data_IF_086839439959
#
_entry.id   IF_086839439959
#
_cell.length_a   1.000
_cell.length_b   1.000
_cell.length_c   1.000
_cell.angle_alpha   90.00
_cell.angle_beta   90.00
_cell.angle_gamma   90.00
#
_symmetry.space_group_name_H-M   'P 1'
#
loop_
_entity.id
_entity.type
_entity.pdbx_description
1 polymer ?
#
# COMPACT_ATOMS: atom_id res chain seq x y z
N UNK A 1 -19.57 20.93 -14.55
CA UNK A 1 -18.38 19.79 -14.14
C UNK A 1 -18.11 19.93 -12.93
N UNK A 2 -18.35 18.43 -12.17
CA UNK A 2 -17.83 18.65 -11.01
C UNK A 2 -16.05 17.79 -11.23
N UNK A 3 -15.60 18.89 -10.58
CA UNK A 3 -13.74 18.44 -10.15
C UNK A 3 -13.60 16.53 -9.72
N UNK A 4 -13.00 16.14 -11.25
CA UNK A 4 -12.85 15.06 -10.83
C UNK A 4 -11.26 14.59 -10.50
N UNK A 5 -10.87 14.46 -9.42
CA UNK A 5 -9.48 14.76 -8.83
C UNK A 5 -9.29 12.66 -8.89
N UNK A 6 -7.65 12.72 -9.42
CA UNK A 6 -7.52 11.28 -9.24
C UNK A 6 -6.55 11.48 -8.14
N UNK A 7 -6.60 10.31 -7.08
CA UNK A 7 -5.44 10.69 -5.81
C UNK A 7 -4.63 9.34 -6.13
N UNK A 8 -3.12 9.44 -6.11
CA UNK A 8 -2.38 8.51 -5.76
C UNK A 8 -2.44 8.11 -4.41
N UNK A 9 -2.08 6.63 -4.07
CA UNK A 9 -1.73 6.13 -2.90
C UNK A 9 -0.57 5.03 -3.03
N UNK A 10 0.00 5.31 -2.00
CA UNK A 10 0.99 3.93 -1.65
C UNK A 10 0.68 3.25 -0.15
N UNK A 11 0.29 2.13 -0.89
CA UNK A 11 -0.17 1.13 0.19
C UNK A 11 0.45 0.74 0.94
N UNK A 12 1.32 0.95 1.55
CA UNK A 12 2.37 0.46 2.17
C UNK A 12 2.52 -0.59 3.05
N UNK A 13 3.25 -1.55 3.68
CA UNK A 13 2.97 -2.83 4.14
C UNK A 13 3.16 -1.76 5.60
N UNK A 14 3.35 -1.28 6.43
CA UNK A 14 3.86 -0.34 7.84
C UNK A 14 3.17 0.51 7.70
N UNK A 15 3.11 1.69 6.72
CA UNK A 15 2.92 3.08 6.57
C UNK A 15 2.34 3.10 5.20
N UNK A 16 1.02 4.27 5.31
CA UNK A 16 0.48 4.34 3.60
C UNK A 16 0.39 5.99 3.90
N UNK A 17 0.66 6.32 2.75
CA UNK A 17 0.43 7.65 2.31
C UNK A 17 -0.65 8.20 1.06
N UNK A 18 -1.21 8.91 1.26
CA UNK A 18 -2.19 9.73 -0.36
C UNK A 18 -1.39 10.99 -0.78
N UNK A 19 -1.50 11.20 -2.11
CA UNK A 19 -0.90 12.44 -2.65
C UNK A 19 -2.01 12.85 -3.72
N UNK A 20 -1.98 14.32 -3.60
CA UNK A 20 -2.77 14.61 -5.05
C UNK A 20 -1.84 15.82 -5.91
N UNK A 21 -2.12 15.66 -7.08
CA UNK A 21 -1.92 17.11 -8.06
C UNK A 21 -2.06 18.10 -7.91
N UNK A 22 -1.21 19.14 -7.29
CA UNK A 22 -2.18 20.42 -6.86
C UNK A 22 -1.22 21.73 -7.64
N UNK A 23 -1.75 22.51 -8.79
CA UNK A 23 -1.21 23.31 -10.12
C UNK A 23 0.28 22.83 -10.36
N UNK A 24 -0.27 21.42 -10.95
CA UNK A 24 0.95 20.73 -11.92
C UNK A 24 2.43 20.02 -10.50
N UNK A 25 2.16 20.11 -9.16
CA UNK A 25 3.00 19.87 -8.15
C UNK A 25 2.22 18.72 -7.40
N UNK A 26 2.99 17.58 -7.07
CA UNK A 26 2.96 16.34 -6.37
C UNK A 26 2.52 17.17 -4.89
N UNK A 27 1.89 16.66 -4.21
CA UNK A 27 1.67 17.62 -2.84
C UNK A 27 1.32 16.21 -1.63
N UNK A 28 1.73 15.02 -1.13
CA UNK A 28 1.46 14.62 -0.37
C UNK A 28 0.62 14.97 1.67
N UNK A 29 -0.56 14.48 1.36
CA UNK A 29 -1.45 15.12 1.90
C UNK A 29 -1.41 14.77 3.75
N UNK A 30 -1.60 15.30 4.61
CA UNK A 30 -1.96 15.54 6.04
C UNK A 30 -2.64 14.72 6.49
N UNK A 31 -3.15 13.66 7.10
CA UNK A 31 -3.86 13.05 7.55
C UNK A 31 -4.65 13.94 9.22
N UNK A 32 -5.52 13.44 9.69
CA UNK A 32 -6.60 14.24 11.10
C UNK A 32 -5.78 13.92 12.03
N UNK A 33 -4.39 13.40 12.09
CA UNK A 33 -3.52 13.31 12.93
C UNK A 33 -2.61 14.23 12.71
N UNK A 34 -2.46 15.07 11.91
CA UNK A 34 -1.33 15.81 11.44
C UNK A 34 -0.12 15.33 10.72
N UNK A 35 -0.06 13.88 10.45
CA UNK A 35 1.14 13.43 9.91
C UNK A 35 0.75 13.25 8.21
N UNK A 36 2.05 12.95 7.74
CA UNK A 36 1.70 12.70 6.08
C UNK A 36 1.78 11.04 5.65
N UNK A 37 2.20 10.14 6.65
CA UNK A 37 1.76 8.85 6.91
C UNK A 37 1.10 8.38 7.87
N UNK A 38 0.19 6.88 7.03
CA UNK A 38 -1.00 6.31 8.34
C UNK A 38 -0.07 5.30 8.08
N UNK A 39 0.17 4.59 9.68
CA UNK A 39 0.26 3.37 9.60
C UNK A 39 -0.87 2.17 9.36
N UNK A 40 -0.72 1.41 8.53
CA UNK A 40 -1.07 0.79 8.06
C UNK A 40 -1.38 -0.64 8.56
N UNK A 41 -2.25 -0.01 9.88
CA UNK A 41 -2.79 -0.77 11.21
C UNK A 41 -4.33 -0.78 11.02
N UNK A 42 -4.88 -1.82 11.64
CA UNK A 42 -6.54 -1.79 11.63
C UNK A 42 -6.91 -2.44 12.89
N UNK A 43 -7.85 -1.63 13.60
CA UNK A 43 -8.11 -2.68 14.72
C UNK A 43 -9.49 -2.88 14.57
N UNK A 44 -10.43 -3.82 14.70
CA UNK A 44 -11.81 -4.52 14.94
C UNK A 44 -12.05 -4.07 16.85
N UNK A 45 -13.03 -3.09 16.79
CA UNK A 45 -13.47 -3.17 18.59
C UNK A 45 -14.89 -3.58 17.66
N UNK A 46 -15.55 -3.48 19.65
CA UNK A 46 -16.70 -3.91 19.51
C UNK A 46 -18.00 -2.79 18.74
N UNK A 47 -17.03 -1.78 18.33
CA UNK A 47 -17.92 -0.70 18.28
C UNK A 47 -17.79 -0.56 16.66
N UNK A 48 -16.23 -0.19 16.61
CA UNK A 48 -16.03 0.34 15.42
C UNK A 48 -14.86 -0.04 14.77
N UNK A 49 -14.06 0.68 13.52
CA UNK A 49 -12.72 0.42 13.12
C UNK A 49 -12.45 1.15 13.24
N UNK A 50 -11.21 1.07 13.56
CA UNK A 50 -10.07 1.88 14.02
C UNK A 50 -9.17 1.61 13.07
N UNK A 51 -8.40 2.74 12.25
CA UNK A 51 -7.47 2.81 11.30
C UNK A 51 -6.26 3.75 11.51
N UNK A 52 -5.00 3.47 11.24
CA UNK A 52 -3.67 4.14 11.31
C UNK A 52 -3.25 4.68 13.14
N UNK A 53 -3.39 5.60 13.41
CA UNK A 53 -2.75 5.59 14.64
C UNK A 53 -3.40 5.62 16.00
N UNK A 54 -4.59 5.18 15.64
CA UNK A 54 -5.48 5.24 16.58
C UNK A 54 -5.85 3.86 17.15
N UNK A 55 -5.45 2.67 15.85
CA UNK A 55 -5.40 1.32 15.69
C UNK A 55 -4.03 1.19 16.68
N UNK A 56 -3.11 1.28 16.04
CA UNK A 56 -1.94 1.17 16.55
C UNK A 56 -2.12 1.56 18.47
N UNK A 57 -2.00 2.50 18.63
CA UNK A 57 -2.27 3.55 20.26
C UNK A 57 -3.18 2.09 21.49
N UNK A 58 -4.58 1.55 20.57
CA UNK A 58 -4.95 0.26 21.51
C UNK A 58 -4.57 -1.10 21.24
N UNK A 59 -3.40 -1.66 20.48
CA UNK A 59 -3.16 -2.93 20.21
C UNK A 59 -2.67 -3.35 20.80
N UNK A 60 -2.04 -2.95 22.08
CA UNK A 60 -1.92 -3.57 23.57
C UNK A 60 -2.99 -4.22 23.89
N UNK A 61 -4.09 -3.61 23.89
CA UNK A 61 -5.22 -3.69 24.69
C UNK A 61 -6.19 -4.68 23.71
N UNK A 62 -6.28 -4.78 22.61
CA UNK A 62 -6.59 -5.60 21.50
C UNK A 62 -5.87 -6.70 20.47
N UNK A 63 -5.05 -7.10 21.10
CA UNK A 63 -3.93 -8.04 20.21
C UNK A 63 -4.53 -8.52 19.12
N UNK A 64 -5.59 -9.52 19.33
CA UNK A 64 -5.84 -10.48 18.60
C UNK A 64 -6.52 -9.63 17.68
N UNK A 65 -7.42 -8.47 17.39
CA UNK A 65 -8.27 -7.75 16.75
C UNK A 65 -7.86 -6.77 16.04
N UNK A 66 -6.12 -6.35 16.20
CA UNK A 66 -5.20 -5.63 15.69
C UNK A 66 -4.08 -5.86 14.66
N UNK A 67 -4.60 -5.70 13.44
CA UNK A 67 -4.28 -6.27 12.37
C UNK A 67 -3.17 -5.30 11.86
N UNK A 68 -1.90 -5.98 11.35
CA UNK A 68 -0.95 -4.94 10.94
C UNK A 68 -0.24 -6.30 9.50
N UNK A 69 1.01 -5.80 8.63
CA UNK A 69 1.16 -6.23 8.10
C UNK A 69 0.78 -6.70 6.72
N UNK A 70 -0.63 -6.58 6.44
CA UNK A 70 -2.00 -7.73 5.74
C UNK A 70 -1.27 -7.47 4.72
N UNK A 71 -0.35 -6.78 3.74
CA UNK A 71 0.09 -6.74 2.69
C UNK A 71 0.61 -8.18 2.38
N UNK A 72 1.14 -8.52 2.92
CA UNK A 72 1.88 -9.93 3.29
C UNK A 72 1.04 -10.62 2.65
N UNK A 73 -0.01 -10.56 3.26
CA UNK A 73 -0.89 -12.04 2.86
C UNK A 73 -2.10 -11.58 1.52
N UNK A 74 -2.08 -10.60 0.67
CA UNK A 74 -2.65 -9.87 -0.68
C UNK A 74 -2.36 -10.75 -1.62
N UNK A 75 -3.42 -12.04 -2.32
CA UNK A 75 -3.14 -12.83 -2.93
C UNK A 75 -2.31 -14.06 -2.74
N UNK A 76 -2.62 -14.59 -1.72
CA UNK A 76 -1.70 -15.16 -0.75
C UNK A 76 -1.97 -16.28 -0.78
N UNK A 77 -1.73 -18.07 -0.81
CA UNK A 77 -2.64 -19.27 -0.59
C UNK A 77 -2.13 -19.48 0.94
N UNK A 78 -3.32 -20.22 2.04
CA UNK A 78 -2.97 -20.55 3.27
C UNK A 78 -1.58 -21.34 3.45
N UNK A 79 -1.28 -22.48 2.46
CA UNK A 79 -0.04 -22.91 2.23
C UNK A 79 1.18 -22.59 2.06
N UNK A 80 1.41 -20.95 1.40
CA UNK A 80 2.55 -20.39 1.25
C UNK A 80 3.54 -20.68 1.92
N UNK A 81 4.72 -21.07 2.15
CA UNK A 81 6.22 -20.76 2.54
C UNK A 81 6.06 -19.60 3.32
N UNK A 82 5.32 -18.57 2.96
CA UNK A 82 5.32 -17.24 3.49
C UNK A 82 4.91 -16.66 4.61
N UNK A 83 3.50 -17.58 4.41
CA UNK A 83 2.21 -17.29 4.85
C UNK A 83 2.47 -18.08 6.11
N UNK A 84 2.82 -19.44 6.11
CA UNK A 84 3.31 -20.54 7.35
C UNK A 84 4.13 -19.70 8.55
N UNK A 85 5.24 -18.55 7.74
CA UNK A 85 5.98 -18.43 8.90
C UNK A 85 5.69 -17.20 9.17
N UNK A 86 4.73 -16.42 8.48
CA UNK A 86 4.18 -15.15 9.65
C UNK A 86 3.18 -15.66 10.17
N UNK A 87 2.60 -16.58 9.96
CA UNK A 87 1.51 -17.00 11.42
C UNK A 87 2.00 -17.44 12.53
N UNK A 88 3.67 -17.79 12.62
CA UNK A 88 4.01 -18.34 13.83
C UNK A 88 4.81 -17.02 14.49
N UNK A 89 4.75 -15.73 14.27
CA UNK A 89 5.36 -14.61 14.51
C UNK A 89 4.21 -13.13 14.79
N UNK A 90 2.99 -13.70 14.24
CA UNK A 90 1.67 -12.32 14.70
C UNK A 90 0.79 -12.61 15.18
N UNK A 91 -0.03 -12.08 16.44
CA UNK A 91 -0.78 -12.56 16.78
C UNK A 91 -2.27 -12.76 16.96
N UNK A 92 -2.88 -12.09 15.34
CA UNK A 92 -4.17 -12.48 15.27
C UNK A 92 -4.37 -13.99 14.55
N UNK A 93 -5.30 -14.55 13.77
CA UNK A 93 -5.50 -15.67 13.50
C UNK A 93 -5.23 -15.69 11.72
N UNK A 94 -4.27 -16.16 11.62
CA UNK A 94 -4.93 -16.05 9.72
C UNK A 94 -5.03 -17.63 9.66
N UNK A 95 -6.30 -17.86 8.84
CA UNK A 95 -7.40 -19.01 8.92
C UNK A 95 -7.12 -18.87 6.89
N UNK A 96 -7.34 -20.81 7.01
CA UNK A 96 -7.81 -20.74 5.54
C UNK A 96 -9.38 -20.30 5.05
N UNK A 97 -9.57 -19.96 3.66
CA UNK A 97 -10.58 -20.02 3.40
C UNK A 97 -10.98 -20.93 2.35
N UNK A 98 -12.54 -20.95 1.80
CA UNK A 98 -12.78 -22.41 1.09
C UNK A 98 -11.64 -22.65 -0.61
N UNK A 99 -11.70 -21.10 -1.30
CA UNK A 99 -10.84 -20.71 -2.11
C UNK A 99 -9.42 -21.25 -2.04
N UNK A 100 -9.06 -21.58 -0.85
CA UNK A 100 -7.50 -21.92 -0.34
C UNK A 100 -6.99 -20.75 -0.31
N UNK A 101 -7.16 -19.33 -0.33
CA UNK A 101 -6.58 -18.52 0.56
C UNK A 101 -6.31 -18.11 1.83
N UNK A 102 -5.43 -17.23 2.03
CA UNK A 102 -4.99 -16.83 3.24
C UNK A 102 -5.91 -15.66 3.31
N UNK A 103 -6.66 -16.00 4.59
CA UNK A 103 -7.91 -15.03 5.23
C UNK A 103 -7.37 -14.65 6.65
N UNK A 104 -8.11 -13.82 7.11
CA UNK A 104 -7.88 -13.57 8.98
C UNK A 104 -9.28 -13.62 9.42
N UNK A 105 -8.94 -14.13 11.09
CA UNK A 105 -9.93 -14.28 11.76
C UNK A 105 -10.32 -13.07 12.59
N UNK A 106 -11.30 -12.55 12.68
CA UNK A 106 -11.40 -11.17 13.67
C UNK A 106 -13.01 -11.52 14.44
N UNK A 107 -13.13 -11.20 15.62
CA UNK A 107 -14.55 -11.60 16.23
C UNK A 107 -15.40 -12.65 15.72
N UNK A 108 -14.57 -13.97 15.49
CA UNK A 108 -14.96 -14.90 14.82
C UNK A 108 -15.68 -14.68 13.26
N UNK A 109 -15.33 -13.75 12.66
CA UNK A 109 -15.71 -13.37 11.29
C UNK A 109 -14.73 -13.58 10.24
N UNK A 110 -14.79 -14.30 9.22
CA UNK A 110 -13.14 -14.16 8.43
C UNK A 110 -13.47 -13.29 7.11
N UNK A 111 -12.66 -12.42 7.66
CA UNK A 111 -12.35 -11.16 5.98
C UNK A 111 -10.66 -11.71 5.32
N UNK A 112 -10.65 -11.39 3.80
CA UNK A 112 -10.47 -11.83 3.09
C UNK A 112 -9.21 -10.47 3.23
N UNK A 113 -8.04 -10.52 2.78
CA UNK A 113 -7.00 -9.39 3.11
C UNK A 113 -7.12 -8.18 2.35
N UNK A 114 -8.02 -8.42 0.93
CA UNK A 114 -8.60 -6.89 0.46
C UNK A 114 -9.73 -6.36 1.12
N UNK A 115 -10.61 -6.89 1.93
CA UNK A 115 -11.00 -6.63 2.33
C UNK A 115 -10.83 -5.12 3.79
N UNK A 116 -9.87 -5.87 4.15
CA UNK A 116 -9.17 -5.57 5.18
C UNK A 116 -8.37 -4.42 5.04
N UNK A 117 -7.57 -4.38 4.01
CA UNK A 117 -6.42 -2.96 3.16
C UNK A 117 -7.28 -1.93 2.95
N UNK A 118 -8.81 -2.48 2.10
CA UNK A 118 -9.97 -1.89 1.83
C UNK A 118 -10.08 -0.48 2.84
N UNK A 119 -10.05 -0.92 4.27
CA UNK A 119 -10.13 -0.12 5.00
C UNK A 119 -8.94 1.16 5.43
N UNK A 120 -7.94 0.55 5.40
CA UNK A 120 -7.12 1.95 4.90
C UNK A 120 -6.96 2.76 3.77
N UNK A 121 -7.04 1.99 2.91
CA UNK A 121 -7.38 2.64 1.59
C UNK A 121 -9.04 3.82 1.83
N UNK A 122 -10.18 3.26 2.63
CA UNK A 122 -10.62 4.21 2.80
C UNK A 122 -10.06 5.64 3.88
N UNK A 123 -9.48 5.14 4.96
CA UNK A 123 -8.64 6.04 5.13
C UNK A 123 -7.84 7.34 4.51
N UNK A 124 -7.36 6.63 3.16
CA UNK A 124 -6.70 7.56 2.18
C UNK A 124 -7.55 8.26 1.46
N UNK A 125 -9.08 7.61 1.05
CA UNK A 125 -10.10 8.35 0.41
C UNK A 125 -10.06 9.88 1.54
N UNK A 126 -10.29 9.36 2.30
CA UNK A 126 -11.21 10.25 3.30
C UNK A 126 -10.56 11.47 3.97
N UNK A 127 -8.81 11.10 3.98
CA UNK A 127 -7.86 12.24 4.43
C UNK A 127 -8.30 13.21 2.66
N UNK A 128 -7.96 12.40 1.42
CA UNK A 128 -7.93 13.27 0.25
C UNK A 128 -9.22 13.71 -0.06
N UNK A 129 -10.91 14.05 0.57
CA UNK A 129 -11.85 14.19 0.54
C UNK A 129 -11.98 15.69 1.73
N UNK A 130 -11.40 15.19 2.81
CA UNK A 130 -11.12 16.28 4.01
C UNK A 130 -10.28 17.56 3.56
N UNK A 131 -9.16 17.37 2.57
CA UNK A 131 -8.47 18.39 2.08
C UNK A 131 -9.22 19.48 0.72
N UNK A 132 -9.33 18.18 0.02
CA UNK A 132 -9.97 19.15 -1.01
C UNK A 132 -11.55 19.29 -0.86
N UNK A 133 -12.64 18.95 -0.16
CA UNK A 133 -13.98 19.33 0.29
C UNK A 133 -14.79 18.71 -0.53
N UNK A 134 -14.49 17.65 -1.62
CA UNK A 134 -15.09 17.19 -2.58
C UNK A 134 -14.87 15.35 -2.42
N UNK A 135 -16.03 14.66 -2.59
CA UNK A 135 -16.15 13.06 -2.74
C UNK A 135 -14.54 12.89 -3.74
N UNK A 136 -14.15 12.05 -3.37
CA UNK A 136 -13.25 11.42 -4.41
C UNK A 136 -13.66 9.95 -4.73
N UNK A 137 -12.96 9.65 -6.36
CA UNK A 137 -14.02 8.70 -6.51
C UNK A 137 -12.41 7.60 -7.88
N UNK A 138 -11.45 8.00 -7.76
CA UNK A 138 -10.59 7.18 -8.66
C UNK A 138 -8.95 7.72 -8.08
N UNK A 139 -8.50 6.39 -8.03
CA UNK A 139 -6.82 6.54 -7.87
C UNK A 139 -6.43 5.37 -8.46
N UNK A 140 -4.57 6.26 -8.24
CA UNK A 140 -3.89 5.04 -8.90
C UNK A 140 -2.93 4.48 -7.29
N UNK A 141 -3.03 3.42 -7.57
CA UNK A 141 -2.30 2.55 -6.03
C UNK A 141 -0.98 2.03 -6.83
N UNK A 142 0.25 2.16 -5.62
CA UNK A 142 1.58 1.37 -5.92
C UNK A 142 1.65 -0.06 -5.33
N UNK A 143 2.42 -1.08 -5.83
CA UNK A 143 2.40 -2.04 -5.42
C UNK A 143 3.93 -2.62 -5.91
N UNK A 144 4.84 -3.21 -4.99
CA UNK A 144 5.99 -3.96 -5.16
C UNK A 144 6.32 -4.37 -6.81
N UNK A 145 7.17 -4.51 -7.45
CA UNK A 145 7.92 -4.81 -8.78
C UNK A 145 7.61 -6.62 -8.94
N UNK A 146 7.70 -6.99 -7.35
CA UNK A 146 7.69 -8.62 -7.11
C UNK A 146 6.27 -8.86 -7.23
N UNK A 147 5.07 -8.23 -7.51
CA UNK A 147 3.87 -8.43 -6.84
C UNK A 147 3.44 -9.24 -8.57
N UNK A 148 2.68 -10.32 -8.15
CA UNK A 148 2.45 -11.11 -9.36
C UNK A 148 0.64 -10.93 -9.68
N UNK A 149 0.06 -11.06 -10.66
CA UNK A 149 -1.43 -11.24 -11.48
C UNK A 149 -2.07 -10.86 -10.19
N UNK A 150 -2.25 -12.04 -8.86
CA UNK A 150 -3.19 -12.35 -8.24
C UNK A 150 -2.79 -11.30 -7.21
N UNK A 151 -1.57 -10.75 -6.49
CA UNK A 151 -2.00 -10.11 -5.70
C UNK A 151 -2.17 -8.10 -6.53
N UNK A 152 -1.95 -7.92 -7.65
CA UNK A 152 -1.87 -7.06 -8.13
C UNK A 152 -3.21 -6.81 -8.36
N UNK A 153 -4.38 -7.57 -9.05
CA UNK A 153 -6.08 -7.93 -8.76
C UNK A 153 -6.62 -7.94 -7.73
N UNK A 154 -6.02 -8.62 -6.51
CA UNK A 154 -6.71 -8.32 -4.86
C UNK A 154 -6.37 -6.66 -4.34
N UNK A 155 -5.14 -6.16 -4.66
CA UNK A 155 -4.74 -4.51 -4.89
C UNK A 155 -6.44 -4.00 -5.15
N UNK A 156 -6.32 -4.14 -6.57
CA UNK A 156 -7.46 -3.82 -7.35
C UNK A 156 -8.60 -3.98 -6.86
N UNK A 157 -8.99 -4.70 -6.05
CA UNK A 157 -10.56 -5.65 -5.38
C UNK A 157 -10.45 -4.48 -3.78
N UNK A 158 -9.47 -4.34 -3.41
CA UNK A 158 -9.64 -3.85 -2.25
C UNK A 158 -9.74 -2.10 -2.80
N UNK A 159 -9.36 -1.62 -3.58
CA UNK A 159 -10.34 -0.21 -4.13
C UNK A 159 -11.42 -0.05 -4.37
N UNK A 160 -12.16 -1.15 -4.89
CA UNK A 160 -13.23 -1.23 -5.52
C UNK A 160 -14.00 -0.98 -4.47
N UNK A 161 -13.47 -1.91 -2.92
CA UNK A 161 -14.28 -2.17 -1.86
C UNK A 161 -14.15 -1.48 -1.35
N UNK A 162 -12.77 0.05 -1.07
CA UNK A 162 -13.23 0.89 -0.34
C UNK A 162 -13.98 2.15 -1.51
N UNK A 163 -14.64 1.76 -2.47
CA UNK A 163 -15.42 2.65 -3.17
C UNK A 163 -14.26 4.10 -4.27
N UNK A 164 -13.50 3.20 -4.48
CA UNK A 164 -12.62 4.07 -5.12
C UNK A 164 -12.29 3.42 -6.85
N UNK A 165 -12.35 3.97 -8.17
CA UNK A 165 -12.24 3.41 -9.32
C UNK A 165 -10.46 3.48 -9.60
N UNK A 166 -10.14 2.26 -9.49
CA UNK A 166 -8.46 1.89 -9.68
C UNK A 166 -7.87 1.98 -11.05
N UNK A 167 -7.48 3.26 -11.69
CA UNK A 167 -7.14 3.76 -12.59
C UNK A 167 -5.87 3.09 -13.23
N UNK A 168 -5.27 2.74 -12.10
CA UNK A 168 -4.09 2.08 -12.69
C UNK A 168 -3.46 1.68 -11.58
N UNK A 169 -2.83 0.39 -11.66
CA UNK A 169 -1.18 0.05 -10.57
C UNK A 169 -0.46 -0.17 -11.01
N UNK A 170 0.59 0.86 -10.33
CA UNK A 170 2.11 0.92 -10.64
C UNK A 170 2.85 0.50 -9.89
N UNK A 171 4.23 -0.39 -10.47
CA UNK A 171 5.39 -0.52 -9.15
C UNK A 171 5.62 0.49 -8.52
N UNK A 172 5.94 0.72 -7.51
CA UNK A 172 6.68 1.23 -6.05
C UNK A 172 7.90 2.44 -6.65
N UNK A 173 8.79 1.12 -7.12
CA UNK A 173 10.41 1.58 -8.00
C UNK A 173 10.27 2.40 -8.81
N UNK A 174 9.25 2.00 -9.54
CA UNK A 174 8.85 2.70 -10.49
C UNK A 174 8.55 4.50 -10.64
N UNK A 175 7.14 4.32 -9.56
CA UNK A 175 7.06 5.53 -8.73
C UNK A 175 7.69 6.66 -8.54
N UNK A 176 8.53 5.77 -7.63
CA UNK A 176 9.91 6.29 -6.81
C UNK A 176 10.53 7.22 -8.09
N UNK A 177 11.03 6.54 -9.28
CA UNK A 177 11.83 6.81 -9.98
C UNK A 177 11.28 8.07 -11.02
N UNK A 178 10.00 8.09 -11.44
CA UNK A 178 9.30 9.24 -11.97
C UNK A 178 9.27 10.48 -11.11
N UNK A 179 8.84 10.02 -9.58
CA UNK A 179 9.02 11.66 -8.73
C UNK A 179 10.57 11.71 -8.91
N UNK A 180 11.41 11.39 -8.66
CA UNK A 180 12.82 11.36 -8.92
C UNK A 180 13.20 12.34 -10.21
N UNK A 181 12.43 11.92 -11.36
CA UNK A 181 12.72 12.54 -12.57
C UNK A 181 12.01 13.58 -12.98
N UNK A 182 11.07 13.73 -12.38
CA UNK A 182 10.48 15.05 -12.32
C UNK A 182 11.28 16.22 -11.69
N UNK A 183 11.73 15.98 -10.21
CA UNK A 183 12.86 16.80 -10.20
C UNK A 183 13.81 17.82 -10.66
N UNK A 184 14.37 16.90 -12.21
CA UNK A 184 15.36 16.97 -12.77
C UNK A 184 15.58 17.45 -13.88
N UNK A 185 16.32 18.75 -13.83
CA UNK A 185 15.91 19.74 -15.33
C UNK A 185 16.53 18.73 -16.39
N UNK A 186 17.92 17.77 -16.26
CA UNK A 186 18.52 16.98 -16.96
C UNK A 186 17.88 16.05 -17.91
N UNK A 187 17.85 15.71 -19.18
CA UNK A 187 17.10 14.86 -19.82
C UNK A 187 17.38 13.81 -20.21
N UNK A 188 18.79 13.55 -20.08
CA UNK A 188 19.70 12.93 -20.37
C UNK A 188 19.09 11.27 -20.30
N UNK A 189 19.20 10.18 -20.93
CA UNK A 189 19.02 8.95 -20.68
C UNK A 189 20.22 8.79 -19.72
N UNK A 190 19.39 7.43 -18.97
CA UNK A 190 20.10 7.53 -17.06
C UNK A 190 19.58 6.23 -16.95
N UNK A 191 20.65 5.11 -15.95
CA UNK A 191 20.28 4.14 -15.31
C UNK A 191 20.23 4.36 -13.96
N UNK A 192 19.41 4.04 -12.90
CA UNK A 192 19.09 4.93 -11.43
C UNK A 192 19.10 3.57 -11.11
N UNK A 193 19.31 3.04 -9.60
CA UNK A 193 18.83 1.92 -8.67
C UNK A 193 17.68 2.40 -7.82
N UNK A 194 17.03 2.04 -7.71
CA UNK A 194 15.84 2.60 -6.38
C UNK A 194 15.90 1.44 -5.31
N UNK A 195 16.13 1.92 -4.15
CA UNK A 195 16.79 1.06 -2.76
C UNK A 195 15.76 1.47 -2.02
N UNK A 196 14.82 0.55 -2.12
CA UNK A 196 13.45 0.65 -1.36
C UNK A 196 13.51 -0.31 -0.14
N UNK A 197 13.66 0.05 0.59
CA UNK A 197 14.06 -0.68 2.33
C UNK A 197 12.69 0.10 3.46
N UNK A 198 12.09 -0.92 3.16
CA UNK A 198 10.47 -0.45 4.23
C UNK A 198 10.55 -1.11 5.41
N UNK A 199 9.51 -0.76 6.33
CA UNK A 199 9.41 -1.50 7.46
C UNK A 199 8.87 -3.02 7.17
N UNK A 200 8.75 -4.10 6.42
CA UNK A 200 8.42 -5.22 6.14
C UNK A 200 9.34 -5.64 5.26
N UNK A 201 9.62 -5.29 3.98
CA UNK A 201 9.96 -5.65 3.00
C UNK A 201 11.12 -4.72 2.52
N UNK A 202 12.12 -5.28 1.68
CA UNK A 202 13.47 -4.98 1.20
C UNK A 202 13.25 -5.40 -0.15
N UNK A 203 13.07 -4.14 -1.32
CA UNK A 203 13.50 -4.01 -2.92
C UNK A 203 14.83 -3.24 -3.04
N UNK A 204 15.50 -3.37 -4.19
CA UNK A 204 15.90 -3.42 -5.07
C UNK A 204 15.94 -3.05 -6.38
N UNK A 205 15.77 -2.38 -7.16
CA UNK A 205 15.30 -1.85 -8.53
C UNK A 205 16.76 -1.51 -9.29
N UNK A 206 16.85 -1.84 -10.88
CA UNK A 206 17.49 -1.49 -11.76
C UNK A 206 16.63 -0.45 -12.63
N UNK A 207 16.51 0.87 -12.99
CA UNK A 207 15.38 1.58 -13.84
C UNK A 207 16.17 2.17 -15.04
N UNK A 208 15.33 2.25 -16.09
CA UNK A 208 16.32 2.86 -16.83
C UNK A 208 15.10 4.20 -17.48
N UNK A 209 15.42 5.37 -17.43
CA UNK A 209 14.85 6.38 -17.59
C UNK A 209 15.13 7.43 -18.94
N UNK A 210 14.35 6.98 -19.83
CA UNK A 210 14.98 7.34 -21.09
C UNK A 210 14.07 8.50 -21.49
N UNK A 211 14.22 9.86 -22.51
CA UNK A 211 13.96 10.54 -23.25
C UNK A 211 13.81 9.94 -24.82
N UNK A 212 12.16 9.48 -24.87
CA UNK A 212 11.81 9.20 -25.99
C UNK A 212 10.80 10.64 -27.18
N UNK A 213 11.00 11.09 -27.83
CA UNK A 213 10.34 12.00 -28.75
C UNK A 213 9.97 13.36 -27.62
N UNK A 214 10.76 13.57 -26.62
CA UNK A 214 10.36 14.28 -25.80
C UNK A 214 9.19 14.00 -24.46
N UNK A 215 8.81 12.92 -24.34
CA UNK A 215 8.21 12.15 -23.00
C UNK A 215 9.18 11.02 -22.86
N UNK A 216 8.92 11.20 -21.42
CA UNK A 216 9.64 10.47 -20.21
C UNK A 216 9.26 8.83 -20.16
N UNK A 217 10.19 8.39 -20.86
CA UNK A 217 9.94 6.68 -20.56
C UNK A 217 10.91 5.73 -19.52
N UNK A 218 10.25 5.26 -18.48
CA UNK A 218 10.72 4.53 -17.48
C UNK A 218 10.35 2.85 -17.46
N UNK A 219 11.55 2.70 -17.63
CA UNK A 219 11.64 0.71 -17.45
C UNK A 219 12.30 0.28 -16.49
N UNK A 220 11.65 -0.87 -15.78
CA UNK A 220 12.57 -1.59 -14.91
C UNK A 220 13.09 -3.09 -15.68
N UNK A 221 14.10 -2.66 -15.69
CA UNK A 221 15.53 -3.50 -16.21
C UNK A 221 15.45 -5.25 -15.28
N UNK A 222 15.67 -4.63 -14.31
CA UNK A 222 15.58 -5.91 -12.92
C UNK A 222 15.12 -5.46 -11.25
N UNK A 223 14.75 -6.20 -11.10
CA UNK A 223 14.40 -5.87 -9.42
C UNK A 223 14.42 -7.22 -8.76
N UNK A 224 15.00 -7.37 -7.81
CA UNK A 224 15.38 -8.72 -6.54
C UNK A 224 14.75 -7.83 -5.20
N UNK A 225 14.51 -8.56 -4.09
CA UNK A 225 14.09 -8.15 -2.83
C UNK A 225 13.86 -9.18 -1.89
N UNK A 226 13.66 -9.09 -0.73
CA UNK A 226 13.33 -9.83 0.15
C UNK A 226 11.97 -9.36 1.44
N UNK A 227 11.00 -10.47 0.92
CA UNK A 227 9.87 -10.00 1.37
C UNK A 227 9.29 -9.85 2.54
N UNK A 228 10.28 -10.50 3.54
CA UNK A 228 10.41 -11.11 4.98
C UNK A 228 11.62 -9.89 5.74
N UNK A 229 12.33 -8.47 4.74
CA UNK A 229 13.50 -8.12 5.20
C UNK A 229 12.56 -6.12 5.70
N UNK A 230 12.46 -5.82 6.95
CA UNK A 230 12.26 -4.48 6.92
C UNK A 230 13.04 -4.02 8.33
N UNK A 231 12.75 -2.63 8.39
CA UNK A 231 12.98 -1.98 9.65
C UNK A 231 12.23 -3.00 10.75
N UNK A 232 11.01 -3.13 10.75
CA UNK A 232 10.35 -4.30 11.77
C UNK A 232 11.76 -5.37 12.60
N UNK A 233 12.26 -5.90 11.76
CA UNK A 233 13.12 -7.13 11.92
C UNK A 233 14.35 -6.79 12.30
N UNK A 234 14.77 -5.57 12.22
CA UNK A 234 16.04 -4.90 13.19
C UNK A 234 15.46 -4.09 14.32
N UNK A 235 14.54 -4.35 14.69
CA UNK A 235 14.06 -3.65 15.63
C UNK A 235 13.61 -4.81 16.90
N UNK A 236 13.79 -6.06 16.84
CA UNK A 236 13.80 -6.94 17.19
C UNK A 236 15.23 -7.65 17.97
#
# INVERSE_FOLDING_TARGET
MTKQTVIGIDLGTTNSCVAIVENGVAKVLENSEGTRTTPSIIAYTDTEILVGASAKRQAVSNVKNTLFGVKRLIGRKFDDESVQELIKTIPYSIVEADNKDAWVEVNSIKLAPPQISAEVLRKMKTTAEEYLGYPVTQAVITVPSAFNDSERQATKDAGAIAGLEVLRIINEPTAASLAFALDKTDKNDRKVAVYDFGGGTFDISIIEIANVDGETQIEVLSTNGITTLGGHDLDE
#
